data_IF_300800440734
#
_entry.id   IF_300800440734
#
_cell.length_a   1.000
_cell.length_b   1.000
_cell.length_c   1.000
_cell.angle_alpha   90.00
_cell.angle_beta   90.00
_cell.angle_gamma   90.00
#
_symmetry.space_group_name_H-M   'P 1'
#
loop_
_entity.id
_entity.type
_entity.pdbx_description
1 polymer ?
#
# COMPACT_ATOMS: atom_id res chain seq x y z
N UNK A 1 -31.84 -0.27 -20.95
CA UNK A 1 -30.37 0.15 -20.53
C UNK A 1 -29.57 -0.03 -19.40
N UNK A 2 -29.19 -1.11 -18.90
CA UNK A 2 -28.57 -1.14 -17.56
C UNK A 2 -26.94 -0.74 -17.56
N UNK A 3 -26.65 0.11 -16.52
CA UNK A 3 -25.68 0.29 -16.89
C UNK A 3 -24.57 -0.21 -15.88
N UNK A 4 -23.49 -0.23 -16.09
CA UNK A 4 -21.91 -1.54 -15.73
C UNK A 4 -21.98 -1.29 -14.08
N UNK A 5 -22.44 -0.23 -13.61
CA UNK A 5 -22.57 -0.20 -12.12
C UNK A 5 -23.41 -0.80 -10.91
N UNK A 6 -24.79 -1.48 -11.91
CA UNK A 6 -25.50 -2.14 -11.07
C UNK A 6 -25.16 -3.65 -10.53
N UNK A 7 -23.74 -4.03 -11.13
CA UNK A 7 -23.03 -5.64 -10.78
C UNK A 7 -22.01 -5.16 -10.84
N UNK A 8 -21.29 -4.75 -9.42
CA UNK A 8 -19.66 -4.63 -9.67
C UNK A 8 -19.14 -6.66 -9.29
N UNK A 9 -18.32 -6.30 -10.85
CA UNK A 9 -17.56 -7.71 -10.94
C UNK A 9 -16.72 -7.71 -9.78
N UNK A 10 -16.89 -8.10 -8.68
CA UNK A 10 -15.60 -8.06 -7.59
C UNK A 10 -14.82 -9.60 -8.02
N UNK A 11 -13.76 -9.41 -8.24
CA UNK A 11 -12.20 -9.90 -8.41
C UNK A 11 -12.53 -11.04 -7.32
N UNK A 12 -13.11 -12.33 -8.16
CA UNK A 12 -13.25 -13.57 -7.25
C UNK A 12 -11.96 -14.35 -7.29
N UNK A 13 -11.40 -14.70 -6.91
CA UNK A 13 -10.08 -15.76 -6.98
C UNK A 13 -10.51 -17.15 -6.27
N UNK A 14 -11.03 -18.43 -7.29
CA UNK A 14 -10.77 -19.12 -6.73
C UNK A 14 -10.07 -20.12 -5.59
N UNK A 15 -9.25 -19.60 -5.72
CA UNK A 15 -8.06 -19.90 -4.25
C UNK A 15 -7.69 -18.94 -3.75
N UNK A 16 -8.17 -18.62 -2.46
CA UNK A 16 -7.69 -17.91 -1.53
C UNK A 16 -7.64 -18.57 0.03
N UNK A 17 -6.47 -18.77 0.00
CA UNK A 17 -6.28 -19.98 1.04
C UNK A 17 -6.19 -19.23 2.02
N UNK A 18 -7.36 -18.76 3.05
CA UNK A 18 -7.23 -17.62 4.57
C UNK A 18 -7.26 -18.42 5.43
N UNK A 19 -7.18 -19.69 5.40
CA UNK A 19 -6.70 -20.50 6.96
C UNK A 19 -5.37 -21.04 6.97
N UNK A 20 -4.46 -21.27 5.62
CA UNK A 20 -3.30 -21.63 6.11
C UNK A 20 -1.85 -20.68 6.47
N UNK A 21 -2.36 -19.44 6.31
CA UNK A 21 -1.05 -18.11 6.59
C UNK A 21 -1.72 -17.76 7.65
N UNK A 22 -1.22 -18.76 8.90
CA UNK A 22 -1.34 -17.73 10.62
C UNK A 22 -0.14 -16.52 10.32
N UNK A 23 -0.75 -15.09 10.54
CA UNK A 23 -0.06 -14.12 10.51
C UNK A 23 1.13 -14.03 11.49
N UNK A 24 2.24 -14.52 11.15
CA UNK A 24 3.39 -14.64 12.11
C UNK A 24 3.83 -13.20 12.29
N UNK A 25 4.38 -13.40 13.40
CA UNK A 25 4.35 -12.29 14.88
C UNK A 25 5.56 -11.61 13.98
N UNK A 26 5.59 -10.30 13.03
CA UNK A 26 7.23 -9.85 12.89
C UNK A 26 6.51 -8.97 12.26
N UNK A 27 7.85 -7.78 12.56
CA UNK A 27 8.11 -6.55 11.70
C UNK A 27 8.32 -6.71 9.99
N UNK A 28 7.91 -5.48 9.73
CA UNK A 28 7.76 -5.99 8.35
C UNK A 28 9.50 -5.29 8.23
N UNK A 29 10.86 -5.95 7.12
CA UNK A 29 12.16 -5.06 7.12
C UNK A 29 11.77 -4.73 5.21
N UNK A 30 12.48 -3.87 5.02
CA UNK A 30 12.58 -3.27 3.95
C UNK A 30 14.36 -3.18 3.33
N UNK A 31 14.56 -4.57 2.80
CA UNK A 31 15.76 -5.00 2.42
C UNK A 31 16.64 -4.33 1.11
N UNK A 32 16.80 -3.25 1.40
CA UNK A 32 17.22 -2.18 -0.35
C UNK A 32 18.65 -1.33 -0.35
N UNK A 33 19.00 -1.79 -1.34
CA UNK A 33 20.97 -0.74 -1.71
C UNK A 33 20.61 0.52 -1.58
N UNK A 34 19.04 1.58 -1.66
CA UNK A 34 18.62 2.38 -1.50
C UNK A 34 18.35 2.99 -0.24
N UNK A 35 18.35 4.18 0.38
CA UNK A 35 17.43 5.11 1.19
C UNK A 35 16.42 5.78 0.41
N UNK A 36 15.24 6.01 1.24
CA UNK A 36 14.38 7.32 0.78
C UNK A 36 15.04 8.71 0.13
N UNK A 37 14.64 9.22 -0.78
CA UNK A 37 15.71 10.17 -1.44
C UNK A 37 14.48 11.09 -2.26
N UNK A 38 15.15 12.70 -2.27
CA UNK A 38 14.24 13.79 -2.81
C UNK A 38 12.43 13.77 -1.89
N UNK A 39 11.78 13.68 -2.20
CA UNK A 39 10.61 13.77 -1.86
C UNK A 39 10.14 12.92 -1.29
N UNK A 40 10.79 11.41 -1.25
CA UNK A 40 10.11 10.35 -0.91
C UNK A 40 10.03 10.57 1.26
N UNK A 41 10.54 10.78 1.57
CA UNK A 41 11.18 11.20 3.52
C UNK A 41 9.38 12.13 4.31
N UNK A 42 9.07 12.97 3.19
CA UNK A 42 8.56 13.87 3.44
C UNK A 42 6.54 13.41 2.82
N UNK A 43 6.90 12.73 1.84
CA UNK A 43 5.70 11.27 1.23
C UNK A 43 5.35 10.33 2.08
N UNK A 44 6.34 9.55 2.80
CA UNK A 44 5.84 8.82 3.66
C UNK A 44 5.80 9.39 5.04
N UNK A 45 6.14 9.92 5.66
CA UNK A 45 5.48 10.50 6.73
C UNK A 45 4.13 11.32 6.58
N UNK A 46 3.43 12.17 5.70
CA UNK A 46 2.34 12.43 5.61
C UNK A 46 1.69 11.50 5.34
N UNK A 47 2.33 10.45 4.59
CA UNK A 47 1.19 8.98 4.91
C UNK A 47 0.98 8.13 5.88
N UNK A 48 2.14 8.25 6.20
CA UNK A 48 2.04 7.42 7.48
C UNK A 48 1.18 8.38 8.94
N UNK A 49 0.64 9.68 8.94
CA UNK A 49 0.43 10.61 9.94
C UNK A 49 -0.75 10.21 9.33
N UNK A 50 -1.88 9.96 7.68
CA UNK A 50 -2.90 10.20 7.64
C UNK A 50 -3.42 8.69 7.84
N UNK A 51 -2.57 7.58 7.50
CA UNK A 51 -2.90 6.69 8.41
C UNK A 51 -3.18 6.08 9.63
N UNK A 52 -2.46 6.72 10.80
CA UNK A 52 -2.60 6.80 12.11
C UNK A 52 -3.85 7.41 12.02
N UNK A 53 -4.38 8.66 11.46
CA UNK A 53 -5.20 8.88 11.64
C UNK A 53 -6.49 8.23 11.41
N UNK A 54 -6.36 7.17 10.72
CA UNK A 54 -7.45 6.35 10.35
C UNK A 54 -8.16 6.79 9.32
N UNK A 55 -7.37 7.96 8.53
CA UNK A 55 -8.03 8.04 7.08
C UNK A 55 -7.77 6.75 5.63
N UNK A 56 -9.27 6.36 5.62
CA UNK A 56 -9.61 5.33 4.26
C UNK A 56 -9.04 5.48 2.86
N UNK A 57 -9.11 6.69 2.51
CA UNK A 57 -9.01 7.39 1.30
C UNK A 57 -7.83 7.85 1.24
N UNK A 58 -6.92 7.02 0.77
CA UNK A 58 -5.24 7.89 1.11
C UNK A 58 -4.60 7.71 -0.85
N UNK A 59 -3.92 8.39 -1.25
CA UNK A 59 -3.40 8.63 -2.49
C UNK A 59 -2.00 9.37 -2.29
N UNK A 60 -1.30 8.57 -2.83
CA UNK A 60 0.44 8.87 -3.31
C UNK A 60 0.30 9.17 -4.66
N UNK A 61 0.36 10.60 -5.01
CA UNK A 61 0.50 11.05 -6.33
C UNK A 61 2.01 10.97 -6.61
N UNK A 62 2.55 10.15 -7.20
CA UNK A 62 3.83 10.63 -7.71
C UNK A 62 4.32 10.25 -9.33
N UNK A 63 5.27 10.87 -10.12
CA UNK A 63 5.35 10.95 -11.25
C UNK A 63 6.02 9.20 -11.94
N UNK A 64 6.10 9.01 -12.92
CA UNK A 64 6.53 8.16 -13.41
C UNK A 64 7.85 7.66 -12.77
N UNK A 65 8.75 6.50 -12.57
CA UNK A 65 9.67 6.79 -11.70
C UNK A 65 10.15 6.94 -10.94
N UNK A 66 9.27 7.85 -9.68
CA UNK A 66 9.85 8.38 -8.67
C UNK A 66 9.74 7.27 -6.88
N UNK A 67 9.49 5.88 -7.90
CA UNK A 67 9.80 4.95 -6.73
C UNK A 67 8.73 5.25 -5.90
N UNK A 68 7.68 4.79 -6.47
CA UNK A 68 6.19 5.18 -5.55
C UNK A 68 6.16 3.44 -4.28
N UNK A 69 6.60 2.87 -5.70
CA UNK A 69 6.49 0.99 -5.02
C UNK A 69 7.57 1.00 -3.51
N UNK A 70 8.75 1.67 -3.44
CA UNK A 70 9.66 1.28 -2.83
C UNK A 70 8.91 2.55 -1.26
N UNK A 71 8.58 3.95 -1.88
CA UNK A 71 7.97 4.72 -1.09
C UNK A 71 6.76 3.75 -0.04
N UNK A 72 6.02 3.40 -0.66
CA UNK A 72 5.07 2.34 -0.01
C UNK A 72 5.82 1.20 0.82
N UNK A 73 6.74 0.51 0.30
CA UNK A 73 7.60 -0.51 1.10
C UNK A 73 8.09 0.04 2.59
N UNK A 74 8.68 1.68 2.30
CA UNK A 74 9.53 1.82 3.77
C UNK A 74 8.32 2.73 4.06
N UNK A 75 7.10 3.08 4.06
CA UNK A 75 5.71 3.11 5.00
C UNK A 75 5.32 1.89 5.92
N UNK A 76 5.46 1.20 5.20
CA UNK A 76 4.44 -0.46 5.64
C UNK A 76 5.65 -0.88 6.85
N UNK A 77 7.12 -0.69 6.71
CA UNK A 77 7.86 -0.83 7.53
C UNK A 77 7.81 0.08 8.76
N UNK A 78 7.40 1.02 9.06
CA UNK A 78 7.09 1.67 10.06
C UNK A 78 5.83 1.85 10.92
#
# INVERSE_FOLDING_TARGET
MAFATEHPVLAHSEYRPVDEMVRVGGRFEVVSPHAPAGDQPAAIEELERRVRAGERDIVLLGATGTGKSATTAWLIER
#
